data_IF_659001382563
#
_entry.id   IF_659001382563
#
_cell.length_a   1.000
_cell.length_b   1.000
_cell.length_c   1.000
_cell.angle_alpha   90.00
_cell.angle_beta   90.00
_cell.angle_gamma   90.00
#
_symmetry.space_group_name_H-M   'P 1'
#
loop_
_entity.id
_entity.type
_entity.pdbx_description
1 polymer ?
#
# COMPACT_ATOMS: atom_id res chain seq x y z
N UNK A 1 -9.35 30.66 -22.08
CA UNK A 1 -8.60 30.07 -21.58
C UNK A 1 -10.08 29.81 -20.08
N UNK A 2 -10.50 28.21 -20.16
CA UNK A 2 -11.51 27.96 -19.47
C UNK A 2 -10.44 28.07 -17.78
N UNK A 3 -11.47 28.31 -16.65
CA UNK A 3 -11.21 27.26 -15.11
C UNK A 3 -10.96 25.97 -15.28
N UNK A 4 -9.79 25.51 -14.48
CA UNK A 4 -9.52 24.12 -14.29
C UNK A 4 -10.18 23.40 -13.29
N UNK A 5 -11.92 23.13 -13.34
CA UNK A 5 -12.43 22.68 -12.67
C UNK A 5 -12.77 21.62 -13.23
N UNK A 6 -13.82 20.26 -12.64
CA UNK A 6 -13.73 18.99 -12.80
C UNK A 6 -15.29 19.36 -13.18
N UNK A 7 -16.05 18.50 -13.83
CA UNK A 7 -17.53 18.35 -14.20
C UNK A 7 -18.26 17.67 -13.20
N UNK A 8 -17.71 17.20 -11.71
CA UNK A 8 -18.07 16.82 -10.90
C UNK A 8 -18.86 18.11 -10.07
N UNK A 9 -17.95 19.53 -10.07
CA UNK A 9 -18.62 20.04 -9.38
C UNK A 9 -19.60 21.10 -9.86
N UNK A 10 -20.25 20.59 -11.39
CA UNK A 10 -21.47 21.71 -11.57
C UNK A 10 -22.90 20.61 -11.00
N UNK A 11 -23.57 21.52 -10.85
CA UNK A 11 -24.67 21.43 -10.31
C UNK A 11 -25.60 20.35 -11.01
N UNK A 12 -25.67 19.12 -10.57
CA UNK A 12 -26.64 17.75 -10.83
C UNK A 12 -28.11 17.54 -10.95
N UNK A 13 -29.01 18.76 -10.54
CA UNK A 13 -30.32 18.97 -10.57
C UNK A 13 -30.61 19.70 -11.72
N UNK A 14 -29.59 20.61 -11.92
CA UNK A 14 -30.02 21.08 -13.50
C UNK A 14 -30.41 20.24 -14.70
N UNK A 15 -31.29 20.48 -15.49
CA UNK A 15 -31.33 19.96 -16.76
C UNK A 15 -30.40 20.15 -17.77
N UNK A 16 -29.14 19.44 -17.83
CA UNK A 16 -28.53 19.65 -19.07
C UNK A 16 -28.47 19.13 -20.50
N UNK A 17 -28.05 19.94 -21.37
CA UNK A 17 -28.19 19.00 -23.16
C UNK A 17 -27.55 17.75 -22.53
N UNK A 18 -26.50 17.35 -22.22
CA UNK A 18 -25.78 16.31 -22.20
C UNK A 18 -25.82 16.34 -20.34
N UNK A 19 -26.52 15.29 -20.09
CA UNK A 19 -26.66 14.99 -18.42
C UNK A 19 -25.48 14.12 -17.92
N UNK A 20 -24.63 13.42 -18.96
CA UNK A 20 -23.54 12.67 -18.50
C UNK A 20 -22.04 13.75 -18.38
N UNK A 21 -22.09 14.53 -19.23
CA UNK A 21 -20.91 15.56 -18.81
C UNK A 21 -21.53 16.65 -17.95
N UNK A 22 -22.47 16.49 -17.96
CA UNK A 22 -23.10 18.05 -17.14
C UNK A 22 -22.59 19.20 -18.17
N UNK A 23 -23.15 19.35 -19.83
CA UNK A 23 -22.44 20.67 -20.55
C UNK A 23 -24.05 20.80 -21.51
N UNK A 24 -24.14 21.96 -21.64
CA UNK A 24 -25.26 22.62 -22.46
C UNK A 24 -24.53 22.32 -23.92
N UNK A 25 -25.29 22.62 -24.69
CA UNK A 25 -24.97 22.70 -26.77
C UNK A 25 -24.36 24.01 -26.37
N UNK A 26 -23.77 24.34 -27.54
CA UNK A 26 -22.75 25.55 -27.92
C UNK A 26 -21.94 26.02 -26.31
N UNK A 27 -22.01 25.77 -25.37
CA UNK A 27 -21.23 26.20 -24.29
C UNK A 27 -19.65 25.92 -24.63
N UNK A 28 -18.71 26.65 -24.64
CA UNK A 28 -17.34 26.77 -24.99
C UNK A 28 -16.71 25.32 -23.98
N UNK A 29 -15.74 24.59 -24.70
CA UNK A 29 -15.12 23.07 -23.96
C UNK A 29 -13.91 23.60 -23.23
N UNK A 30 -13.51 23.13 -22.21
CA UNK A 30 -12.18 23.34 -21.52
C UNK A 30 -11.17 22.35 -22.42
N UNK A 31 -10.37 22.79 -22.68
CA UNK A 31 -9.10 22.16 -23.32
C UNK A 31 -9.30 20.74 -22.93
N UNK A 32 -8.86 20.18 -21.56
CA UNK A 32 -8.23 19.55 -20.67
C UNK A 32 -9.93 18.11 -20.83
N UNK A 33 -11.18 18.61 -21.18
CA UNK A 33 -12.49 17.86 -20.70
C UNK A 33 -12.49 16.36 -20.85
N UNK A 34 -11.47 16.14 -21.60
CA UNK A 34 -10.79 14.50 -21.43
C UNK A 34 -10.81 13.97 -20.15
N UNK A 35 -9.44 14.91 -19.92
CA UNK A 35 -9.21 14.65 -18.49
C UNK A 35 -9.85 15.01 -16.78
N UNK A 36 -10.88 15.61 -17.55
CA UNK A 36 -12.06 16.43 -16.95
C UNK A 36 -13.74 15.94 -16.48
N UNK A 37 -13.71 14.80 -17.36
CA UNK A 37 -15.08 14.19 -17.81
C UNK A 37 -15.42 13.21 -16.01
N UNK A 38 -16.46 12.76 -15.59
CA UNK A 38 -16.80 12.44 -14.25
C UNK A 38 -15.99 10.95 -13.85
N UNK A 39 -15.48 10.58 -14.92
CA UNK A 39 -15.29 9.48 -14.73
C UNK A 39 -13.56 9.36 -14.27
N UNK A 40 -13.12 10.42 -13.92
CA UNK A 40 -11.89 10.83 -14.31
C UNK A 40 -11.04 11.80 -12.75
N UNK A 41 -10.36 12.47 -13.36
CA UNK A 41 -10.03 13.43 -12.46
C UNK A 41 -10.92 14.39 -11.39
N UNK A 42 -11.16 13.95 -10.24
CA UNK A 42 -12.36 15.18 -9.64
C UNK A 42 -11.25 16.15 -8.69
N UNK A 43 -11.79 17.22 -9.13
CA UNK A 43 -11.43 18.55 -8.27
C UNK A 43 -12.45 19.28 -7.29
N UNK A 44 -13.22 18.30 -6.72
CA UNK A 44 -14.15 18.58 -5.86
C UNK A 44 -13.61 19.40 -4.58
N UNK A 45 -13.66 20.10 -3.94
CA UNK A 45 -13.39 20.16 -2.52
C UNK A 45 -13.36 19.21 -1.39
N UNK A 46 -12.55 18.70 -0.79
CA UNK A 46 -12.49 18.30 0.11
C UNK A 46 -12.52 19.03 1.68
N UNK A 47 -13.41 18.26 2.70
CA UNK A 47 -13.44 19.46 4.11
C UNK A 47 -11.88 19.38 4.84
N UNK A 48 -10.65 18.56 4.19
CA UNK A 48 -10.22 18.50 4.36
C UNK A 48 -9.03 18.93 3.68
N UNK A 49 -7.77 20.20 4.10
CA UNK A 49 -7.14 20.73 3.41
C UNK A 49 -5.87 19.60 2.58
N UNK A 50 -5.32 19.31 1.59
CA UNK A 50 -4.41 19.14 1.06
C UNK A 50 -3.14 18.70 1.53
N UNK A 51 -2.62 19.68 1.66
CA UNK A 51 -1.41 19.88 2.46
C UNK A 51 -1.34 18.90 4.10
N UNK A 52 -3.03 18.97 5.23
CA UNK A 52 -2.99 17.99 5.90
C UNK A 52 -2.79 16.95 6.02
N UNK A 53 -3.95 16.81 4.69
CA UNK A 53 -4.23 14.68 4.24
C UNK A 53 -2.79 14.51 4.13
N UNK A 54 -1.76 14.91 2.92
CA UNK A 54 -0.29 14.81 2.77
C UNK A 54 0.33 14.23 4.06
N UNK A 55 0.57 15.16 4.64
CA UNK A 55 1.17 15.47 5.84
C UNK A 55 0.80 13.76 7.38
N UNK A 56 -0.55 13.96 7.05
CA UNK A 56 -0.93 12.93 8.00
C UNK A 56 -0.94 11.46 7.30
N UNK A 57 -0.37 11.46 6.20
CA UNK A 57 -0.37 9.79 5.06
C UNK A 57 0.95 9.93 5.19
N UNK A 58 1.77 10.44 4.71
CA UNK A 58 3.37 10.11 4.74
C UNK A 58 3.34 10.01 6.39
N UNK A 59 3.53 11.18 7.60
CA UNK A 59 3.85 10.65 8.64
C UNK A 59 3.55 9.12 9.38
N UNK A 60 2.02 8.93 8.95
CA UNK A 60 1.47 7.67 9.70
C UNK A 60 2.52 6.03 8.87
N UNK A 61 2.56 6.09 7.68
CA UNK A 61 3.06 5.48 6.74
C UNK A 61 4.97 5.25 7.24
N UNK A 62 5.27 7.00 7.34
CA UNK A 62 6.88 6.64 7.88
C UNK A 62 7.23 6.11 9.23
N UNK A 63 6.31 6.61 10.18
CA UNK A 63 6.03 6.25 11.67
C UNK A 63 5.82 4.32 11.56
N UNK A 64 5.22 3.99 10.93
CA UNK A 64 4.71 2.37 11.19
C UNK A 64 6.40 1.82 10.34
N UNK A 65 6.88 2.35 9.43
CA UNK A 65 8.13 1.63 8.55
C UNK A 65 9.11 1.66 9.51
N UNK A 66 8.72 2.81 10.33
CA UNK A 66 10.12 3.07 11.32
C UNK A 66 9.97 2.14 12.35
N UNK A 67 8.83 1.81 12.77
CA UNK A 67 8.48 0.94 14.00
C UNK A 67 8.48 -0.27 13.88
N UNK A 68 8.28 -0.91 12.46
CA UNK A 68 8.77 -2.07 12.08
C UNK A 68 10.47 -2.62 11.84
N UNK A 69 10.77 -1.42 11.54
CA UNK A 69 12.42 -1.91 11.87
C UNK A 69 12.85 -2.17 13.00
N UNK A 70 12.23 -0.77 14.09
CA UNK A 70 12.55 -1.04 15.32
C UNK A 70 12.42 -2.40 15.67
N UNK A 71 11.20 -3.13 15.30
CA UNK A 71 10.42 -4.74 15.96
C UNK A 71 11.41 -5.45 15.17
N UNK A 72 12.39 -5.55 13.88
CA UNK A 72 13.24 -5.94 13.61
C UNK A 72 14.57 -6.02 14.15
N UNK A 73 15.04 -5.13 14.59
CA UNK A 73 16.04 -4.28 15.43
C UNK A 73 16.27 -5.44 16.95
N UNK A 74 14.88 -5.24 17.41
CA UNK A 74 14.88 -5.86 18.71
C UNK A 74 13.85 -6.79 18.64
N UNK A 75 13.71 -8.22 18.01
CA UNK A 75 12.81 -8.72 18.08
C UNK A 75 12.55 -9.67 19.20
N UNK A 76 11.34 -10.00 19.36
CA UNK A 76 10.82 -10.91 20.30
C UNK A 76 10.98 -12.03 20.88
N UNK A 77 11.21 -13.08 21.26
CA UNK A 77 11.68 -14.50 21.14
C UNK A 77 10.84 -14.64 22.82
N UNK A 78 10.39 -16.30 22.27
CA UNK A 78 10.47 -16.78 23.74
C UNK A 78 11.52 -17.46 24.41
N UNK A 79 12.00 -17.38 25.50
CA UNK A 79 12.86 -17.73 26.19
C UNK A 79 13.13 -18.91 26.78
N UNK A 80 13.37 -19.68 25.57
CA UNK A 80 13.83 -20.98 24.94
C UNK A 80 14.42 -21.38 24.40
N UNK A 81 15.10 -22.33 24.82
CA UNK A 81 16.69 -22.81 23.71
C UNK A 81 16.03 -22.89 22.57
N UNK A 82 17.61 -22.86 20.97
CA UNK A 82 16.73 -23.20 20.14
C UNK A 82 16.33 -24.65 19.74
N UNK A 83 15.14 -25.44 18.92
CA UNK A 83 14.78 -27.03 18.69
C UNK A 83 15.84 -27.66 18.55
N UNK A 84 16.26 -28.73 19.03
CA UNK A 84 17.03 -30.13 19.25
C UNK A 84 15.86 -31.06 17.99
N UNK A 85 17.41 -31.33 17.39
CA UNK A 85 16.36 -32.40 16.22
C UNK A 85 17.66 -33.72 16.10
N UNK A 86 16.93 -34.98 15.90
CA UNK A 86 17.70 -36.43 15.47
C UNK A 86 18.80 -36.24 14.72
N UNK A 87 19.62 -37.19 14.15
CA UNK A 87 20.32 -37.36 13.18
C UNK A 87 20.80 -36.67 12.37
N UNK A 88 22.37 -35.91 13.32
CA UNK A 88 22.45 -34.55 12.64
C UNK A 88 21.67 -33.54 12.29
N UNK A 89 20.45 -33.01 12.21
CA UNK A 89 19.47 -32.14 12.75
C UNK A 89 18.99 -32.79 10.82
N UNK A 90 18.56 -34.01 11.56
CA UNK A 90 17.53 -34.66 10.31
C UNK A 90 18.30 -34.30 8.80
N UNK A 91 19.41 -34.54 8.16
CA UNK A 91 20.45 -34.36 7.44
C UNK A 91 19.76 -34.97 6.22
N UNK A 92 19.82 -36.04 6.25
CA UNK A 92 19.16 -36.79 5.23
C UNK A 92 17.18 -36.88 4.30
N UNK A 93 16.93 -35.81 5.52
CA UNK A 93 15.47 -35.89 5.48
C UNK A 93 15.47 -34.66 4.49
N UNK A 94 16.57 -33.52 5.36
CA UNK A 94 16.55 -32.13 4.67
C UNK A 94 17.34 -31.77 2.88
N UNK A 95 17.36 -33.45 2.65
CA UNK A 95 18.26 -33.26 1.22
C UNK A 95 19.50 -33.58 1.20
N UNK A 96 20.00 -34.02 2.38
CA UNK A 96 21.49 -34.48 2.36
C UNK A 96 21.80 -35.38 1.81
N UNK A 97 23.10 -35.05 1.08
CA UNK A 97 24.02 -36.22 0.08
C UNK A 97 24.54 -36.94 1.28
N UNK A 98 24.01 -38.24 0.62
CA UNK A 98 24.20 -39.98 1.32
C UNK A 98 25.18 -40.19 1.15
N UNK A 99 26.24 -40.17 0.48
CA UNK A 99 27.77 -40.22 -0.04
C UNK A 99 28.74 -39.16 0.87
N UNK A 100 28.20 -38.28 1.79
CA UNK A 100 28.66 -37.36 2.82
C UNK A 100 28.53 -37.66 3.70
N UNK A 101 29.34 -37.42 4.78
CA UNK A 101 29.63 -37.40 6.02
C UNK A 101 29.04 -35.88 6.80
N UNK A 102 27.85 -35.51 7.55
CA UNK A 102 27.70 -34.33 7.92
C UNK A 102 28.30 -34.36 8.86
N UNK A 103 28.78 -32.84 9.54
CA UNK A 103 29.59 -32.86 11.19
C UNK A 103 28.62 -33.33 12.28
N UNK A 104 28.92 -34.26 13.35
CA UNK A 104 28.14 -34.41 14.50
C UNK A 104 27.66 -34.06 14.59
N UNK A 105 25.93 -33.86 14.80
CA UNK A 105 25.44 -33.09 16.12
C UNK A 105 24.61 -33.85 17.05
N UNK A 106 25.24 -33.71 18.02
CA UNK A 106 25.08 -34.56 19.17
C UNK A 106 24.18 -33.76 20.71
N UNK A 107 22.80 -33.98 20.85
CA UNK A 107 22.66 -33.61 21.73
C UNK A 107 22.46 -34.42 23.04
N UNK A 108 22.54 -33.83 24.50
CA UNK A 108 22.85 -34.80 25.32
C UNK A 108 21.29 -34.23 26.58
N UNK A 109 20.91 -34.97 27.11
CA UNK A 109 19.68 -34.61 28.50
C UNK A 109 20.88 -33.94 29.43
N UNK A 110 20.08 -32.72 29.73
CA UNK A 110 20.25 -31.74 30.82
C UNK A 110 19.49 -31.79 32.09
#
# INVERSE_FOLDING_TARGET
MLPNRSQHERDPWYEWDHPDLRLNWGEPIHWDLDMYIRNRVDTSPTPVSWDVMCRHLFGFVAFMVFMFWVGDMFPSYQPVGPKQYPYNNLYLERGGDPSKEPEPVVHYEI
#
